data_IF_701702934553
#
_entry.id   IF_701702934553
#
_cell.length_a   1.000
_cell.length_b   1.000
_cell.length_c   1.000
_cell.angle_alpha   90.00
_cell.angle_beta   90.00
_cell.angle_gamma   90.00
#
_symmetry.space_group_name_H-M   'P 1'
#
loop_
_entity.id
_entity.type
_entity.pdbx_description
1 polymer ?
#
# COMPACT_ATOMS: atom_id res chain seq x y z
N UNK A 1 5.39 -24.22 8.26
CA UNK A 1 6.40 -23.35 7.47
C UNK A 1 6.50 -23.79 5.63
N UNK A 2 6.50 -23.27 4.51
CA UNK A 2 6.93 -23.88 3.38
C UNK A 2 7.81 -23.75 2.70
N UNK A 3 8.43 -25.06 2.00
CA UNK A 3 9.96 -24.82 1.48
C UNK A 3 10.52 -23.83 0.81
N UNK A 4 11.50 -23.16 0.54
CA UNK A 4 11.96 -22.05 0.15
C UNK A 4 11.68 -22.34 -1.79
N UNK A 5 11.27 -20.98 -2.15
CA UNK A 5 11.77 -20.97 -3.40
C UNK A 5 12.60 -21.57 -4.41
N UNK A 6 12.54 -22.59 -5.42
CA UNK A 6 13.57 -22.29 -6.64
C UNK A 6 14.14 -21.15 -6.93
N UNK A 7 15.55 -21.10 -6.87
CA UNK A 7 15.86 -19.42 -7.38
C UNK A 7 15.32 -18.94 -8.71
N UNK A 8 15.34 -17.89 -8.78
CA UNK A 8 14.86 -16.90 -10.46
C UNK A 8 15.80 -17.77 -11.46
N UNK A 9 17.60 -18.07 -11.16
CA UNK A 9 18.27 -18.40 -12.10
C UNK A 9 18.63 -19.89 -12.01
N UNK A 10 18.49 -20.70 -11.70
CA UNK A 10 17.94 -21.81 -11.87
C UNK A 10 16.96 -22.18 -12.54
N UNK A 11 15.64 -21.70 -12.81
CA UNK A 11 14.27 -21.44 -13.26
C UNK A 11 14.82 -21.30 -14.83
N UNK A 12 15.56 -20.43 -15.03
CA UNK A 12 16.12 -19.60 -15.90
C UNK A 12 16.91 -20.69 -16.57
N UNK A 13 18.20 -21.29 -15.61
CA UNK A 13 18.93 -22.63 -16.45
C UNK A 13 17.88 -23.62 -16.94
N UNK A 14 16.59 -24.17 -16.40
CA UNK A 14 15.87 -25.37 -16.66
C UNK A 14 15.34 -24.88 -18.02
N UNK A 15 14.93 -23.46 -17.96
CA UNK A 15 13.90 -23.53 -19.89
C UNK A 15 15.41 -23.54 -20.68
N UNK A 16 16.56 -22.83 -20.71
CA UNK A 16 17.28 -22.69 -21.27
C UNK A 16 17.99 -23.89 -21.85
N UNK A 17 18.18 -25.39 -20.75
CA UNK A 17 18.55 -26.62 -20.65
C UNK A 17 17.60 -27.20 -21.86
N UNK A 18 15.95 -26.79 -21.58
CA UNK A 18 14.88 -27.53 -22.01
C UNK A 18 14.82 -27.03 -23.48
N UNK A 19 15.45 -25.93 -23.89
CA UNK A 19 15.27 -25.85 -25.35
C UNK A 19 16.56 -26.11 -25.99
N UNK A 20 17.66 -26.30 -25.04
CA UNK A 20 18.39 -27.70 -26.08
C UNK A 20 17.86 -28.89 -26.16
N UNK A 21 16.51 -28.96 -25.92
CA UNK A 21 16.34 -30.26 -25.99
C UNK A 21 16.84 -31.36 -25.13
N UNK A 22 17.06 -31.47 -24.06
CA UNK A 22 17.55 -32.09 -22.72
C UNK A 22 16.49 -32.75 -22.13
N UNK A 23 16.40 -33.76 -21.94
CA UNK A 23 15.55 -34.80 -21.40
C UNK A 23 15.38 -34.26 -19.41
N UNK A 24 14.09 -33.86 -18.91
CA UNK A 24 13.71 -33.45 -17.90
C UNK A 24 14.64 -34.14 -16.60
N UNK A 25 14.89 -35.26 -16.83
CA UNK A 25 15.40 -36.54 -15.67
C UNK A 25 17.02 -35.89 -15.90
N UNK A 26 17.46 -35.38 -17.02
CA UNK A 26 18.93 -34.95 -17.53
C UNK A 26 18.96 -33.63 -16.34
N UNK A 27 18.29 -32.86 -16.85
CA UNK A 27 18.38 -31.12 -16.32
C UNK A 27 18.00 -31.22 -14.95
N UNK A 28 17.17 -32.15 -13.98
CA UNK A 28 17.20 -32.89 -12.99
C UNK A 28 18.50 -33.27 -12.50
N UNK A 29 19.09 -34.21 -12.61
CA UNK A 29 20.98 -34.17 -12.66
C UNK A 29 21.68 -33.01 -11.85
N UNK A 30 21.76 -32.48 -13.68
CA UNK A 30 22.65 -31.05 -13.76
C UNK A 30 22.65 -30.62 -13.00
N UNK A 31 21.43 -30.18 -12.34
CA UNK A 31 20.75 -28.55 -11.84
C UNK A 31 20.94 -29.11 -10.20
N UNK A 32 20.54 -29.98 -10.30
CA UNK A 32 20.29 -30.53 -8.30
C UNK A 32 19.23 -30.33 -8.03
N UNK A 33 17.72 -30.14 -9.05
CA UNK A 33 16.51 -29.95 -8.62
C UNK A 33 15.58 -31.00 -8.79
N UNK A 34 14.72 -31.23 -8.07
CA UNK A 34 13.68 -32.31 -8.33
C UNK A 34 13.09 -32.72 -9.56
N UNK A 35 12.73 -33.52 -10.03
CA UNK A 35 12.37 -33.74 -11.31
C UNK A 35 10.61 -33.07 -11.24
N UNK A 36 10.46 -33.17 -10.11
CA UNK A 36 8.67 -32.35 -10.00
C UNK A 36 8.87 -30.66 -10.39
N UNK A 37 10.22 -30.07 -9.82
CA UNK A 37 10.15 -28.93 -9.74
C UNK A 37 10.70 -28.75 -11.49
N UNK A 38 11.30 -29.53 -11.73
CA UNK A 38 11.50 -29.13 -12.91
C UNK A 38 10.30 -28.84 -14.19
N UNK A 39 9.66 -30.07 -14.15
CA UNK A 39 8.33 -30.47 -14.69
C UNK A 39 6.86 -28.89 -14.40
N UNK A 40 7.42 -28.83 -13.17
CA UNK A 40 6.06 -28.00 -13.16
C UNK A 40 7.04 -25.96 -13.45
N UNK A 41 8.13 -26.19 -13.47
CA UNK A 41 8.89 -24.77 -13.74
C UNK A 41 8.60 -24.89 -15.54
N UNK A 42 8.60 -25.48 -16.05
CA UNK A 42 8.05 -25.61 -17.49
C UNK A 42 7.14 -25.68 -17.97
N UNK A 43 5.97 -26.46 -16.76
CA UNK A 43 4.31 -25.98 -16.66
C UNK A 43 4.37 -24.99 -16.81
N UNK A 44 4.91 -23.46 -15.45
CA UNK A 44 4.47 -22.72 -15.65
C UNK A 44 4.84 -21.92 -16.36
N UNK A 45 6.28 -21.87 -17.43
CA UNK A 45 5.97 -21.24 -18.08
C UNK A 45 6.11 -21.50 -19.87
N UNK A 46 5.52 -22.10 -20.03
CA UNK A 46 4.29 -22.67 -21.13
C UNK A 46 3.04 -22.26 -20.80
N UNK A 47 2.87 -21.73 -19.55
CA UNK A 47 1.16 -20.86 -19.33
C UNK A 47 1.46 -19.32 -19.01
N UNK A 48 2.65 -19.26 -19.03
CA UNK A 48 2.50 -17.78 -18.26
C UNK A 48 4.01 -16.97 -18.52
N UNK A 49 4.55 -17.71 -19.87
CA UNK A 49 6.17 -16.75 -20.75
C UNK A 49 7.32 -16.55 -19.46
N UNK A 50 7.21 -16.43 -17.80
CA UNK A 50 7.46 -16.45 -17.19
C UNK A 50 8.60 -17.51 -16.44
N UNK A 51 9.70 -16.74 -15.73
CA UNK A 51 9.97 -17.61 -14.78
C UNK A 51 10.47 -16.88 -13.20
N UNK A 52 9.81 -15.78 -12.94
CA UNK A 52 9.22 -14.92 -11.92
C UNK A 52 8.18 -15.98 -11.22
N UNK A 53 8.54 -16.02 -9.96
CA UNK A 53 7.16 -16.50 -9.21
C UNK A 53 5.99 -15.22 -8.81
N UNK A 54 5.51 -15.34 -9.13
CA UNK A 54 3.96 -14.55 -9.15
C UNK A 54 3.90 -14.21 -7.74
N UNK A 55 3.38 -12.89 -7.39
CA UNK A 55 3.19 -13.14 -5.95
C UNK A 55 2.15 -13.52 -5.91
N UNK A 56 1.58 -13.90 -4.37
CA UNK A 56 0.97 -14.90 -4.14
C UNK A 56 0.00 -13.80 -3.99
N UNK A 57 -1.62 -14.03 -3.63
CA UNK A 57 -2.52 -13.84 -3.74
C UNK A 57 -2.61 -13.73 -2.13
N UNK A 58 -2.68 -12.73 -1.57
CA UNK A 58 -2.70 -12.38 0.20
C UNK A 58 -4.15 -12.76 0.14
N UNK A 59 -4.21 -12.64 1.63
CA UNK A 59 -5.83 -12.80 2.10
C UNK A 59 -6.63 -11.63 1.09
N UNK A 60 -7.88 -12.22 0.67
CA UNK A 60 -9.36 -11.42 0.37
C UNK A 60 -9.09 -9.99 1.44
N UNK A 61 -9.34 -8.72 1.47
CA UNK A 61 -9.75 -7.96 1.96
C UNK A 61 -11.17 -8.22 2.26
N UNK A 62 -11.68 -7.91 3.95
CA UNK A 62 -13.07 -7.81 4.12
C UNK A 62 -13.78 -6.68 3.50
N UNK A 63 -13.23 -5.84 3.28
CA UNK A 63 -14.27 -4.45 3.13
C UNK A 63 -13.45 -4.60 1.70
N UNK A 64 -15.07 -4.39 0.54
CA UNK A 64 -14.95 -4.43 -0.58
C UNK A 64 -14.51 -3.09 -1.76
N UNK A 65 -14.33 -2.91 -2.62
CA UNK A 65 -13.96 -1.74 -3.22
C UNK A 65 -15.26 -0.41 -3.25
N UNK A 66 -16.51 -0.89 -3.77
CA UNK A 66 -17.54 -0.34 -3.44
C UNK A 66 -17.80 -0.16 -2.08
N UNK A 67 -17.75 -0.86 -0.90
CA UNK A 67 -17.93 -0.23 0.11
C UNK A 67 -16.84 0.92 0.99
N UNK A 68 -15.76 0.50 0.36
CA UNK A 68 -14.29 1.52 0.34
C UNK A 68 -14.66 3.39 -0.29
N UNK A 69 -15.16 2.85 -1.38
CA UNK A 69 -15.97 4.54 -1.75
C UNK A 69 -16.97 4.93 -1.53
N UNK A 70 -18.19 3.79 -0.76
CA UNK A 70 -19.26 4.57 -0.14
C UNK A 70 -18.69 5.02 1.43
N UNK A 71 -17.46 4.48 2.00
CA UNK A 71 -16.90 5.25 3.20
C UNK A 71 -16.64 6.70 2.89
N UNK A 72 -15.83 7.07 1.90
CA UNK A 72 -15.08 8.29 1.79
C UNK A 72 -15.87 9.05 0.75
N UNK A 73 -17.38 8.66 0.23
CA UNK A 73 -18.32 9.45 -0.25
C UNK A 73 -18.96 10.24 1.22
N UNK A 74 -18.99 9.24 2.05
CA UNK A 74 -19.80 9.77 3.12
C UNK A 74 -18.96 11.05 4.16
N UNK A 75 -17.46 10.41 4.00
CA UNK A 75 -16.47 11.51 4.59
C UNK A 75 -16.44 13.00 3.74
N UNK A 76 -16.67 12.58 2.79
CA UNK A 76 -16.88 13.90 1.96
C UNK A 76 -17.95 14.59 1.65
N UNK A 77 -19.18 13.99 2.28
CA UNK A 77 -20.55 14.69 2.17
C UNK A 77 -20.67 15.85 3.31
N UNK A 78 -19.94 14.93 4.62
CA UNK A 78 -19.94 15.49 5.89
C UNK A 78 -18.52 15.32 6.27
N UNK A 79 -17.69 16.02 6.26
CA UNK A 79 -16.49 16.43 6.56
C UNK A 79 -16.07 16.46 8.37
N UNK A 80 -16.81 16.98 8.62
CA UNK A 80 -17.42 17.32 10.30
C UNK A 80 -17.47 15.84 11.01
N UNK A 81 -18.05 14.57 10.53
CA UNK A 81 -18.08 13.27 10.99
C UNK A 81 -16.55 12.35 11.41
N UNK A 82 -16.73 12.31 12.77
CA UNK A 82 -16.29 11.36 13.75
C UNK A 82 -16.01 10.38 12.90
N UNK A 83 -14.54 9.13 13.12
CA UNK A 83 -14.59 8.21 12.64
C UNK A 83 -15.60 7.16 13.15
N UNK A 84 -15.67 7.24 14.05
CA UNK A 84 -16.89 6.63 15.37
C UNK A 84 -18.43 6.33 14.65
N UNK A 85 -18.55 7.55 14.00
CA UNK A 85 -19.70 7.73 13.43
C UNK A 85 -19.36 7.21 11.82
N UNK A 86 -18.54 7.19 11.50
CA UNK A 86 -18.56 6.43 10.05
C UNK A 86 -18.49 5.23 10.10
N UNK A 87 -17.87 4.36 11.33
CA UNK A 87 -17.76 2.94 11.99
C UNK A 87 -19.47 2.77 12.14
N UNK A 88 -20.12 3.67 12.87
CA UNK A 88 -21.57 3.00 12.56
C UNK A 88 -22.52 3.62 11.54
N UNK A 89 -22.01 4.28 10.72
CA UNK A 89 -22.36 4.02 9.25
C UNK A 89 -22.33 3.23 8.94
N UNK A 90 -21.31 2.40 8.69
CA UNK A 90 -20.57 1.32 7.98
C UNK A 90 -21.05 0.00 8.23
N UNK A 91 -21.64 0.03 9.37
CA UNK A 91 -22.11 -0.95 10.41
C UNK A 91 -23.91 -1.05 9.93
N UNK A 92 -24.16 -0.36 10.20
CA UNK A 92 -25.47 0.04 9.87
C UNK A 92 -25.92 -0.11 8.05
N UNK A 93 -25.25 0.76 7.30
CA UNK A 93 -25.64 0.91 6.32
C UNK A 93 -24.53 0.12 4.86
N UNK A 94 -23.81 -0.31 5.40
CA UNK A 94 -23.21 -1.62 4.66
C UNK A 94 -23.11 -2.83 5.22
N UNK A 95 -23.91 -3.14 6.39
CA UNK A 95 -24.04 -4.28 6.94
C UNK A 95 -22.72 -5.09 7.13
N UNK A 96 -21.46 -3.80 7.42
CA UNK A 96 -20.02 -4.56 7.67
C UNK A 96 -19.80 -4.18 9.16
N UNK A 97 -19.60 -5.45 9.75
CA UNK A 97 -18.80 -5.16 11.07
C UNK A 97 -17.21 -5.36 11.04
N UNK A 98 -16.74 -3.83 11.07
CA UNK A 98 -15.20 -3.36 10.87
C UNK A 98 -14.77 -2.77 12.13
N UNK A 99 -13.47 -2.77 12.88
CA UNK A 99 -12.87 -1.76 13.54
C UNK A 99 -12.52 -0.58 13.00
N UNK A 100 -12.26 0.35 14.21
CA UNK A 100 -12.30 1.53 13.63
C UNK A 100 -10.63 2.11 12.82
N UNK A 101 -9.89 1.32 13.13
CA UNK A 101 -8.68 1.24 12.81
C UNK A 101 -8.92 0.61 10.81
N UNK A 102 -9.72 0.00 10.76
CA UNK A 102 -9.68 -0.36 9.71
C UNK A 102 -10.42 0.30 8.76
N UNK A 103 -11.69 1.10 9.29
CA UNK A 103 -12.06 2.38 9.00
C UNK A 103 -11.24 3.39 8.56
N UNK A 104 -10.15 3.64 9.47
CA UNK A 104 -9.20 4.42 9.22
C UNK A 104 -8.32 4.09 8.07
N UNK A 105 -7.53 3.24 8.03
CA UNK A 105 -6.76 2.39 6.71
C UNK A 105 -7.65 2.99 5.70
N UNK A 106 -8.83 2.71 5.36
CA UNK A 106 -9.76 2.76 4.40
C UNK A 106 -9.53 4.33 3.90
N UNK A 107 -9.80 4.93 4.70
CA UNK A 107 -9.70 6.58 4.62
C UNK A 107 -8.23 7.00 4.37
N UNK A 108 -7.36 6.48 4.77
CA UNK A 108 -5.67 7.32 4.46
C UNK A 108 -5.44 6.14 2.74
N UNK A 109 -6.10 5.31 2.51
CA UNK A 109 -5.80 4.70 1.15
C UNK A 109 -6.50 5.86 0.53
N UNK A 110 -7.57 6.52 0.81
CA UNK A 110 -8.02 7.86 -0.38
C UNK A 110 -7.01 9.24 0.03
N UNK A 111 -6.12 9.06 0.87
CA UNK A 111 -5.77 10.12 1.11
C UNK A 111 -6.14 11.07 2.10
N UNK A 112 -7.45 10.51 2.82
CA UNK A 112 -8.18 11.42 4.14
C UNK A 112 -7.65 10.86 5.11
N UNK A 113 -6.38 12.17 5.83
CA UNK A 113 -5.75 11.67 7.06
C UNK A 113 -6.06 12.77 8.30
N UNK A 114 -6.62 12.35 9.06
CA UNK A 114 -6.72 13.34 10.52
C UNK A 114 -5.30 14.02 10.48
N UNK A 115 -5.52 15.01 10.59
CA UNK A 115 -4.74 16.38 10.82
C UNK A 115 -5.06 17.05 11.56
N UNK A 116 -3.79 17.13 12.79
CA UNK A 116 -3.79 18.21 14.23
C UNK A 116 -3.16 19.22 13.71
N UNK A 117 -3.84 20.62 13.54
CA UNK A 117 -2.97 21.75 13.54
C UNK A 117 -1.50 22.13 14.82
N UNK A 118 -0.80 22.07 13.95
CA UNK A 118 0.41 22.58 15.05
C UNK A 118 -0.25 23.63 16.00
N UNK A 119 -0.10 23.54 17.49
CA UNK A 119 -0.30 25.28 18.00
C UNK A 119 0.94 25.82 17.41
N UNK A 120 0.49 27.23 17.67
CA UNK A 120 1.39 28.22 16.89
C UNK A 120 2.74 28.36 18.29
N UNK A 121 4.09 28.86 17.99
CA UNK A 121 4.73 28.67 19.04
C UNK A 121 4.72 29.70 19.58
N UNK A 122 4.73 29.55 21.17
CA UNK A 122 4.85 30.60 22.10
C UNK A 122 5.99 31.82 21.82
N UNK A 123 5.04 32.54 21.59
CA UNK A 123 5.86 34.10 21.09
C UNK A 123 6.62 34.71 22.34
N UNK A 124 7.89 34.76 22.46
CA UNK A 124 8.56 35.62 23.54
C UNK A 124 8.25 36.87 23.63
N UNK A 125 8.60 37.77 24.52
CA UNK A 125 7.87 39.25 24.68
C UNK A 125 8.82 40.12 23.58
N UNK A 126 10.31 39.69 23.50
CA UNK A 126 11.19 40.18 22.74
C UNK A 126 10.85 39.85 21.09
N UNK A 127 10.28 38.92 20.83
CA UNK A 127 9.50 38.52 19.83
C UNK A 127 8.38 39.41 19.31
N UNK A 128 7.56 39.54 20.30
CA UNK A 128 6.43 40.40 19.97
C UNK A 128 6.76 41.75 19.31
N UNK A 129 7.37 41.87 20.39
CA UNK A 129 8.16 43.98 20.06
C UNK A 129 9.01 43.70 18.58
N UNK A 130 9.87 43.08 18.12
CA UNK A 130 10.25 42.82 17.07
C UNK A 130 9.06 42.93 15.66
N UNK A 131 8.29 41.92 15.92
CA UNK A 131 6.87 41.72 14.89
C UNK A 131 6.03 43.26 14.97
N UNK A 132 6.22 43.97 16.26
CA UNK A 132 4.97 45.43 16.00
C UNK A 132 6.25 46.55 15.25
N UNK A 133 7.11 46.61 15.36
CA UNK A 133 8.41 46.81 15.07
C UNK A 133 8.35 47.33 13.93
N UNK A 134 8.59 45.98 13.32
CA UNK A 134 8.67 45.49 11.64
C UNK A 134 7.23 46.05 11.40
N UNK A 135 6.16 46.02 11.64
CA UNK A 135 4.77 46.54 11.11
C UNK A 135 4.97 47.73 11.17
N UNK A 136 5.34 48.81 11.72
CA UNK A 136 5.55 49.98 12.34
C UNK A 136 6.72 51.05 10.52
N UNK A 137 7.71 50.20 11.10
CA UNK A 137 8.54 50.54 10.05
C UNK A 137 7.84 50.36 8.59
N UNK A 138 7.21 49.83 7.89
CA UNK A 138 6.83 49.14 6.60
C UNK A 138 5.65 50.32 6.48
N UNK A 139 4.80 51.25 7.31
CA UNK A 139 3.92 52.02 7.33
C UNK A 139 4.49 53.47 7.00
N UNK A 140 5.33 53.47 7.86
CA UNK A 140 6.51 54.53 7.45
C UNK A 140 7.20 54.69 6.19
N UNK A 141 7.14 53.84 5.96
CA UNK A 141 8.20 53.04 4.58
C UNK A 141 7.02 53.36 3.07
N UNK A 142 5.93 53.43 3.31
CA UNK A 142 4.67 53.21 2.29
C UNK A 142 4.49 54.78 2.37
N UNK A 143 4.20 55.96 3.03
CA UNK A 143 3.21 56.66 3.64
C UNK A 143 4.61 57.83 2.92
N UNK A 144 5.58 58.40 2.15
CA UNK A 144 6.39 59.01 1.77
C UNK A 144 6.19 58.92 0.21
#
# INVERSE_FOLDING_TARGET
MGRKAVSIDTKKGIILLRDTRMFQHEISKKLNVSRHGVRQTIRKFNRLHTTSTKPGAGRHSKVTRRQKRASKLQQLRDDTLSLNDLVRYVQTSLNLNISRQTVSRVLHEFGLVSYVSPRKPKITHQQRCYRLFWSWDLVFYYVQ
#
